data_IF_160230495079
#
_entry.id   IF_160230495079
#
_cell.length_a   1.000
_cell.length_b   1.000
_cell.length_c   1.000
_cell.angle_alpha   90.00
_cell.angle_beta   90.00
_cell.angle_gamma   90.00
#
_symmetry.space_group_name_H-M   'P 1'
#
loop_
_entity.id
_entity.type
_entity.pdbx_description
1 polymer ?
#
# COMPACT_ATOMS: atom_id res chain seq x y z
N UNK A 1 -13.37 -28.92 5.92
CA UNK A 1 -12.95 -28.15 7.14
C UNK A 1 -12.30 -26.59 7.07
N UNK A 2 -13.35 -25.61 6.90
CA UNK A 2 -13.06 -24.36 6.59
C UNK A 2 -12.44 -23.42 7.99
N UNK A 3 -10.76 -23.48 8.02
CA UNK A 3 -10.09 -22.80 9.08
C UNK A 3 -9.97 -21.05 8.68
N UNK A 4 -11.30 -20.26 9.29
CA UNK A 4 -11.16 -18.83 9.69
C UNK A 4 -10.32 -17.96 8.67
N UNK A 5 -10.78 -17.40 7.81
CA UNK A 5 -9.76 -16.19 6.89
C UNK A 5 -9.68 -14.93 8.53
N UNK A 6 -8.29 -15.47 8.93
CA UNK A 6 -8.11 -14.27 9.80
C UNK A 6 -7.73 -13.71 8.94
N UNK A 7 -8.41 -12.20 9.10
CA UNK A 7 -8.57 -11.23 8.37
C UNK A 7 -8.05 -10.31 9.84
N UNK A 8 -6.54 -10.27 9.26
CA UNK A 8 -5.83 -9.65 10.24
C UNK A 8 -5.93 -8.30 10.38
N UNK A 9 -7.15 -7.82 11.71
CA UNK A 9 -7.33 -6.33 11.68
C UNK A 9 -6.22 -5.59 12.31
N UNK A 10 -4.85 -5.41 11.62
CA UNK A 10 -4.02 -4.65 11.89
C UNK A 10 -4.09 -3.71 10.85
N UNK A 11 -3.78 -2.32 11.02
CA UNK A 11 -3.80 -1.31 10.45
C UNK A 11 -3.10 -1.48 9.39
N UNK A 12 -3.74 -0.88 7.63
CA UNK A 12 -2.89 -1.19 6.39
C UNK A 12 -1.55 -1.02 6.53
N UNK A 13 -0.87 0.09 7.80
CA UNK A 13 0.70 0.06 7.97
C UNK A 13 1.16 -0.92 8.97
N UNK A 14 0.28 -1.68 9.07
CA UNK A 14 1.13 -2.42 10.42
C UNK A 14 0.79 -4.31 9.33
N UNK A 15 0.50 -3.95 8.29
CA UNK A 15 0.41 -5.37 7.66
C UNK A 15 1.35 -4.86 6.39
N UNK A 16 1.63 -3.56 6.02
CA UNK A 16 3.28 -3.39 5.66
C UNK A 16 4.61 -3.63 6.59
N UNK A 17 4.74 -3.31 7.15
CA UNK A 17 5.26 -3.12 8.44
C UNK A 17 5.80 -5.16 8.10
N UNK A 18 4.88 -5.60 8.69
CA UNK A 18 4.41 -7.11 8.68
C UNK A 18 5.46 -7.92 7.37
N UNK A 19 5.04 -7.18 6.46
CA UNK A 19 5.63 -7.90 4.85
C UNK A 19 7.22 -7.73 4.65
N UNK A 20 7.28 -6.28 4.94
CA UNK A 20 8.83 -5.89 5.30
C UNK A 20 9.65 -6.71 6.48
N UNK A 21 9.23 -7.12 7.55
CA UNK A 21 9.79 -7.86 8.50
C UNK A 21 9.85 -9.55 7.80
N UNK A 22 8.80 -9.53 7.27
CA UNK A 22 9.07 -10.92 6.40
C UNK A 22 10.00 -11.21 5.31
N UNK A 23 10.66 -10.45 4.59
CA UNK A 23 11.69 -9.74 3.34
C UNK A 23 10.73 -9.74 2.54
N UNK A 24 9.45 -9.78 2.59
CA UNK A 24 8.66 -9.59 1.27
C UNK A 24 8.68 -8.44 0.65
N UNK A 25 9.02 -7.56 1.36
CA UNK A 25 9.40 -6.00 0.81
C UNK A 25 10.98 -5.98 1.12
N UNK A 26 11.74 -5.66 0.01
CA UNK A 26 13.09 -4.87 -0.20
C UNK A 26 13.34 -4.13 0.52
N UNK A 27 14.78 -3.61 1.01
CA UNK A 27 14.88 -2.29 1.84
C UNK A 27 14.75 -0.77 0.98
N UNK A 28 14.62 -1.48 -0.38
CA UNK A 28 14.87 -0.42 -1.37
C UNK A 28 13.28 0.59 -1.92
N UNK A 29 11.94 -1.09 -1.75
CA UNK A 29 10.84 -0.87 -1.81
C UNK A 29 10.47 -0.40 -0.85
N UNK A 30 10.73 -0.66 0.96
CA UNK A 30 10.04 -0.02 1.85
C UNK A 30 10.67 1.70 1.76
N UNK A 31 11.62 1.90 1.66
CA UNK A 31 12.05 3.32 1.66
C UNK A 31 11.26 3.91 0.50
N UNK A 32 10.91 3.86 -0.36
CA UNK A 32 10.12 4.17 -1.44
C UNK A 32 8.21 4.32 -0.76
N UNK A 33 8.32 3.09 -0.25
CA UNK A 33 6.58 3.19 0.10
C UNK A 33 6.73 4.33 1.67
N UNK A 34 7.72 4.30 2.51
CA UNK A 34 7.74 5.38 3.17
C UNK A 34 7.74 7.07 3.00
N UNK A 35 8.52 7.08 2.18
CA UNK A 35 8.98 8.57 0.98
C UNK A 35 7.81 9.07 0.92
N UNK A 36 6.70 7.77 -0.05
CA UNK A 36 5.45 8.11 -0.32
C UNK A 36 4.52 8.67 0.25
N UNK A 37 4.52 7.90 1.63
CA UNK A 37 3.78 8.07 3.22
C UNK A 37 4.26 9.41 3.57
N UNK A 38 5.45 9.82 3.68
CA UNK A 38 5.79 11.01 4.39
C UNK A 38 5.75 12.11 3.61
N UNK A 39 5.08 11.72 2.34
CA UNK A 39 4.93 13.39 0.94
C UNK A 39 3.89 14.01 2.03
N UNK A 40 4.42 15.31 1.63
CA UNK A 40 3.92 16.37 1.61
C UNK A 40 2.07 16.43 1.17
N UNK A 41 1.06 16.73 1.15
CA UNK A 41 -0.03 17.02 0.35
C UNK A 41 -1.08 15.97 0.47
N UNK A 42 -0.21 14.48 1.17
CA UNK A 42 -1.25 13.60 1.41
C UNK A 42 -2.20 13.63 2.58
N UNK A 43 -3.43 13.24 2.72
CA UNK A 43 -4.15 13.00 3.63
C UNK A 43 -4.17 12.29 4.28
N UNK A 44 -4.34 11.75 5.74
CA UNK A 44 -4.70 10.57 6.22
C UNK A 44 -5.30 9.84 5.38
N UNK A 45 -6.74 10.15 5.04
CA UNK A 45 -7.17 8.78 4.11
C UNK A 45 -6.39 8.25 2.87
N UNK A 46 -5.92 9.03 1.83
CA UNK A 46 -4.99 8.83 0.98
C UNK A 46 -3.60 7.84 1.36
N UNK A 47 -3.19 8.32 2.44
CA UNK A 47 -1.57 7.29 2.88
C UNK A 47 -2.19 5.89 3.24
N UNK A 48 -3.51 5.61 4.32
CA UNK A 48 -4.25 4.66 4.13
C UNK A 48 -4.23 4.09 2.41
N UNK A 49 -5.13 4.82 1.71
CA UNK A 49 -5.73 3.86 1.28
C UNK A 49 -4.48 3.61 -0.02
N UNK A 50 -3.44 4.35 0.23
CA UNK A 50 -1.65 3.80 -0.82
C UNK A 50 -1.37 2.41 0.28
N UNK A 51 -1.71 3.09 1.67
CA UNK A 51 -1.10 1.69 2.48
C UNK A 51 -1.45 0.45 1.63
N UNK A 52 -2.62 0.59 1.67
CA UNK A 52 -4.05 -0.88 1.07
C UNK A 52 -3.57 -0.90 -0.12
N UNK A 53 -3.15 -0.23 -0.84
CA UNK A 53 -3.07 -0.68 -2.55
C UNK A 53 -1.84 -1.56 -2.14
N UNK A 54 -0.97 -1.21 -1.38
CA UNK A 54 0.64 -2.00 -1.52
C UNK A 54 0.61 -3.36 -0.98
N UNK A 55 -0.72 -3.05 0.46
CA UNK A 55 -0.86 -5.03 0.76
C UNK A 55 -1.48 -5.88 -0.53
N UNK A 56 -2.47 -4.89 -0.75
CA UNK A 56 -2.74 -5.65 -2.60
C UNK A 56 -2.18 -6.36 -2.77
N UNK A 57 -1.06 -5.66 -3.64
CA UNK A 57 0.21 -5.37 -4.67
C UNK A 57 1.05 -6.81 -4.20
N UNK A 58 1.14 -6.84 -2.96
CA UNK A 58 1.95 -7.60 -2.41
C UNK A 58 1.66 -9.33 -2.50
N UNK A 59 0.30 -9.24 -2.14
CA UNK A 59 -0.40 -9.97 -1.82
C UNK A 59 -1.06 -10.77 -3.07
N UNK A 60 -0.75 -10.06 -4.07
CA UNK A 60 -1.45 -10.87 -5.56
C UNK A 60 0.05 -11.43 -6.32
N UNK A 61 -0.68 -13.25 -6.64
CA UNK A 61 1.01 -13.71 -7.04
C UNK A 61 0.75 -13.71 -8.01
N UNK A 62 -0.29 -12.75 -9.32
CA UNK A 62 0.36 -12.35 -10.42
C UNK A 62 1.07 -11.32 -10.71
N UNK A 63 1.63 -10.72 -9.37
CA UNK A 63 2.78 -9.82 -9.39
C UNK A 63 4.53 -10.50 -9.01
N UNK A 64 5.24 -10.38 -10.56
CA UNK A 64 5.95 -11.14 -10.45
C UNK A 64 7.15 -10.00 -9.78
N UNK A 65 7.25 -9.02 -9.81
CA UNK A 65 7.66 -7.94 -8.54
C UNK A 65 6.61 -6.62 -8.18
N UNK A 66 6.80 -6.24 -6.86
CA UNK A 66 6.37 -5.46 -6.41
C UNK A 66 6.75 -3.39 -6.67
N UNK A 67 5.83 -3.34 -7.60
CA UNK A 67 5.94 -1.87 -8.29
C UNK A 67 5.33 -1.17 -7.23
N UNK A 68 6.64 0.16 -6.71
CA UNK A 68 5.81 0.99 -5.70
C UNK A 68 5.57 2.59 -6.65
N UNK A 69 4.49 2.93 -6.90
CA UNK A 69 3.96 4.04 -7.81
C UNK A 69 5.17 5.16 -7.45
N UNK A 70 5.57 5.84 -8.64
CA UNK A 70 6.34 7.19 -8.70
C UNK A 70 5.12 8.44 -7.97
N UNK A 71 5.59 9.47 -7.93
CA UNK A 71 4.78 10.63 -7.58
C UNK A 71 3.82 11.09 -8.62
N UNK A 72 3.91 11.05 -9.69
CA UNK A 72 2.94 11.05 -11.33
C UNK A 72 1.76 10.59 -11.20
N UNK A 73 2.22 8.93 -10.97
CA UNK A 73 1.51 7.85 -11.20
C UNK A 73 0.53 7.83 -9.56
N UNK A 74 1.06 8.13 -8.96
CA UNK A 74 0.30 8.53 -7.13
C UNK A 74 -0.47 9.23 -7.49
N UNK A 75 -0.18 10.58 -7.77
CA UNK A 75 -1.08 11.41 -7.94
C UNK A 75 -2.53 11.60 -8.93
N UNK A 76 -1.66 10.73 -10.12
CA UNK A 76 -3.27 9.68 -10.77
C UNK A 76 -4.02 8.80 -10.12
N UNK A 77 -3.65 7.45 -9.33
CA UNK A 77 -4.78 7.46 -8.75
C UNK A 77 -5.49 8.18 -7.66
N UNK A 78 -4.91 8.86 -7.06
CA UNK A 78 -5.48 9.67 -5.95
C UNK A 78 -6.36 10.45 -6.61
N UNK A 79 -6.48 10.64 -7.73
CA UNK A 79 -7.40 11.75 -8.47
C UNK A 79 -8.45 11.02 -8.68
N UNK A 80 -8.50 9.46 -8.78
CA UNK A 80 -9.67 8.74 -9.06
C UNK A 80 -10.78 8.91 -7.52
N UNK A 81 -9.72 8.81 -6.21
CA UNK A 81 -10.26 9.07 -5.05
C UNK A 81 -10.63 10.47 -4.55
N UNK A 82 -9.94 11.39 -5.24
CA UNK A 82 -10.68 12.77 -5.08
C UNK A 82 -12.06 13.15 -5.83
N UNK A 83 -12.09 12.52 -6.74
CA UNK A 83 -13.32 13.06 -7.48
C UNK A 83 -14.73 12.84 -6.89
N UNK A 84 -15.07 13.17 -6.19
CA UNK A 84 -16.46 12.90 -5.87
C UNK A 84 -17.45 12.32 -6.82
N UNK A 85 -17.89 11.34 -6.43
CA UNK A 85 -19.37 10.95 -8.26
C UNK A 85 -19.69 11.88 -8.22
N UNK A 86 -20.19 12.56 -8.86
CA UNK A 86 -21.11 13.53 -9.24
C UNK A 86 -22.63 13.13 -9.75
#
# INVERSE_FOLDING_TARGET
MQTVNSQHIGSSFTNLLLHYMDGQITDRSWDKIMKTVDQEGLTRKERMAFARFMNERIEDPSSDSLHVPGPAELEELLSEIREPRN
#
